data_IF_189007179883
#
_entry.id   IF_189007179883
#
_cell.length_a   1.000
_cell.length_b   1.000
_cell.length_c   1.000
_cell.angle_alpha   90.00
_cell.angle_beta   90.00
_cell.angle_gamma   90.00
#
_symmetry.space_group_name_H-M   'P 1'
#
loop_
_entity.id
_entity.type
_entity.pdbx_description
1 polymer ?
#
# COMPACT_ATOMS: atom_id res chain seq x y z
N UNK A 1 -12.83 15.38 -7.42
CA UNK A 1 -13.76 14.30 -7.05
C UNK A 1 -12.42 13.31 -6.48
N UNK A 2 -11.95 12.54 -7.68
CA UNK A 2 -11.39 11.84 -7.60
C UNK A 2 -10.09 12.15 -6.79
N UNK A 3 -9.33 13.01 -6.95
CA UNK A 3 -8.17 13.27 -6.35
C UNK A 3 -8.44 13.55 -4.76
N UNK A 4 -9.20 13.73 -4.56
CA UNK A 4 -9.79 14.35 -2.75
C UNK A 4 -9.58 13.17 -2.30
N UNK A 5 -10.43 12.10 -2.95
CA UNK A 5 -10.61 10.47 -2.55
C UNK A 5 -9.25 10.15 -2.30
N UNK A 6 -8.77 10.01 -3.31
CA UNK A 6 -6.95 9.23 -3.21
C UNK A 6 -6.48 10.27 -2.13
N UNK A 7 -6.12 11.13 -2.06
CA UNK A 7 -5.75 11.91 -0.64
C UNK A 7 -6.16 11.37 0.10
N UNK A 8 -7.37 11.30 0.64
CA UNK A 8 -7.97 10.77 1.91
C UNK A 8 -7.43 9.17 1.49
N UNK A 9 -7.50 8.81 1.20
CA UNK A 9 -7.70 7.14 1.15
C UNK A 9 -6.27 6.88 1.84
N UNK A 10 -4.84 7.84 0.88
CA UNK A 10 -3.44 7.93 1.81
C UNK A 10 -3.34 8.12 2.45
N UNK A 11 -4.06 9.36 3.26
CA UNK A 11 -3.70 9.61 5.19
C UNK A 11 -4.20 8.79 5.62
N UNK A 12 -5.50 8.25 5.59
CA UNK A 12 -5.85 6.93 6.18
C UNK A 12 -4.91 5.69 6.09
N UNK A 13 -4.67 5.63 4.99
CA UNK A 13 -3.44 4.08 4.72
C UNK A 13 -2.38 4.20 5.88
N UNK A 14 -1.98 5.62 5.55
CA UNK A 14 -0.86 5.90 6.27
C UNK A 14 -1.05 6.03 7.83
N UNK A 15 -1.92 6.77 8.30
CA UNK A 15 -2.50 6.50 9.69
C UNK A 15 -2.57 5.00 10.52
N UNK A 16 -2.90 4.04 9.42
CA UNK A 16 -3.23 2.55 9.94
C UNK A 16 -2.16 2.36 10.37
N UNK A 17 -0.87 2.01 9.13
CA UNK A 17 0.37 2.13 9.52
C UNK A 17 1.07 1.34 10.84
N UNK A 18 1.27 2.58 11.40
CA UNK A 18 1.44 2.30 13.24
C UNK A 18 0.73 1.78 14.02
N UNK A 19 -0.81 1.68 13.73
CA UNK A 19 -1.85 1.16 14.44
C UNK A 19 -1.54 -0.48 13.76
N UNK A 20 -1.86 -0.66 13.13
CA UNK A 20 -1.15 -2.28 12.45
C UNK A 20 -0.15 -2.75 13.13
N UNK A 21 0.68 -2.15 13.19
CA UNK A 21 2.18 -2.37 14.10
C UNK A 21 1.55 -2.87 15.26
N UNK A 22 1.29 -2.08 15.94
CA UNK A 22 1.26 -2.38 17.18
C UNK A 22 0.20 -3.65 17.87
N UNK A 23 -0.71 -3.91 17.10
CA UNK A 23 -1.34 -4.91 17.30
C UNK A 23 -1.06 -5.92 16.82
N UNK A 24 0.07 -6.40 15.62
CA UNK A 24 0.27 -7.54 15.21
C UNK A 24 1.48 -7.30 16.22
N UNK A 25 2.32 -6.89 17.21
CA UNK A 25 2.90 -7.04 18.12
C UNK A 25 2.59 -8.07 19.03
N UNK A 26 1.72 -8.13 19.36
CA UNK A 26 0.17 -8.61 20.33
C UNK A 26 -0.49 -9.73 19.78
N UNK A 27 -0.39 -10.09 18.65
CA UNK A 27 -1.24 -10.85 17.97
C UNK A 27 -0.38 -11.63 16.90
N UNK A 28 -0.87 -12.46 15.89
CA UNK A 28 -0.34 -13.43 14.93
C UNK A 28 -0.29 -12.40 14.11
N UNK A 29 1.04 -12.34 13.16
CA UNK A 29 1.11 -11.40 12.31
C UNK A 29 -0.19 -12.09 10.89
N UNK A 30 -0.48 -13.33 10.93
CA UNK A 30 -1.10 -13.78 9.52
C UNK A 30 -2.55 -13.73 10.13
N UNK A 31 -3.14 -13.57 11.45
CA UNK A 31 -4.27 -13.31 11.95
C UNK A 31 -4.90 -12.03 11.92
N UNK A 32 -4.07 -10.99 12.01
CA UNK A 32 -4.41 -9.69 11.92
C UNK A 32 -4.24 -9.61 10.69
N UNK A 33 -3.54 -9.92 9.50
CA UNK A 33 -3.64 -9.75 8.09
C UNK A 33 -4.59 -10.18 7.86
N UNK A 34 -5.24 -11.20 7.89
CA UNK A 34 -6.36 -11.66 7.57
C UNK A 34 -7.63 -11.16 7.83
N UNK A 35 -7.70 -10.91 9.04
CA UNK A 35 -8.96 -10.13 9.85
C UNK A 35 -9.01 -8.94 9.10
N UNK A 36 -7.70 -7.95 8.62
CA UNK A 36 -7.95 -6.78 8.00
C UNK A 36 -8.46 -7.49 6.62
N UNK A 37 -7.39 -7.79 5.73
CA UNK A 37 -8.25 -8.16 4.47
C UNK A 37 -9.88 -8.39 3.82
N UNK A 38 -9.98 -9.38 5.43
CA UNK A 38 -11.24 -10.02 5.18
C UNK A 38 -12.39 -8.98 5.51
N UNK A 39 -12.22 -8.05 7.05
CA UNK A 39 -13.18 -7.52 7.03
C UNK A 39 -13.01 -6.53 6.55
N UNK A 40 -11.90 -5.89 5.42
CA UNK A 40 -12.14 -4.73 4.89
C UNK A 40 -12.72 -5.03 3.43
N UNK A 41 -12.66 -6.33 2.86
CA UNK A 41 -13.16 -6.69 1.58
C UNK A 41 -14.58 -6.52 1.76
N UNK A 42 -14.80 -7.20 2.60
CA UNK A 42 -16.68 -7.93 2.57
C UNK A 42 -17.32 -6.12 2.68
N UNK A 43 -16.66 -5.12 3.96
CA UNK A 43 -16.76 -3.89 3.77
C UNK A 43 -17.49 -3.37 2.41
N UNK A 44 -16.08 -3.57 1.94
CA UNK A 44 -16.15 -2.60 0.28
C UNK A 44 -16.85 -3.60 -0.71
N UNK A 45 -16.90 -4.47 -0.93
CA UNK A 45 -17.81 -5.49 -1.47
C UNK A 45 -19.83 -5.12 -1.10
N UNK A 46 -19.82 -5.42 0.22
CA UNK A 46 -21.46 -4.81 0.82
C UNK A 46 -21.57 -3.64 -0.23
N UNK A 47 -20.21 -2.62 0.32
CA UNK A 47 -20.45 -0.89 0.15
C UNK A 47 -20.92 -0.92 -1.75
N UNK A 48 -19.74 -1.58 -2.53
CA UNK A 48 -19.86 -1.71 -3.80
C UNK A 48 -21.44 -2.12 -4.12
N UNK A 49 -21.76 -3.29 -3.75
CA UNK A 49 -23.09 -3.96 -4.24
C UNK A 49 -24.29 -2.74 -4.16
N UNK A 50 -24.55 -2.06 -2.86
CA UNK A 50 -25.48 -0.81 -2.46
C UNK A 50 -25.26 0.31 -3.56
N UNK A 51 -24.34 0.48 -3.74
CA UNK A 51 -23.71 1.53 -4.75
C UNK A 51 -24.59 1.05 -6.23
N UNK A 52 -24.77 -0.13 -6.41
CA UNK A 52 -25.34 -0.31 -7.96
C UNK A 52 -24.25 -1.20 -8.44
N UNK A 53 -23.13 -1.61 -8.40
CA UNK A 53 -21.37 -2.40 -8.71
C UNK A 53 -22.41 -3.58 -8.86
N UNK A 54 -22.01 -4.17 -10.40
CA UNK A 54 -22.18 -5.41 -10.47
C UNK A 54 -21.03 -6.30 -10.73
N UNK A 55 -20.56 -7.17 -10.78
CA UNK A 55 -19.47 -8.45 -10.62
C UNK A 55 -20.40 -9.31 -11.89
N UNK A 56 -19.93 -8.12 -13.09
CA UNK A 56 -19.76 -9.30 -14.55
C UNK A 56 -18.46 -9.80 -15.19
N UNK A 57 -18.64 -10.98 -14.69
CA UNK A 57 -17.45 -12.06 -14.57
C UNK A 57 -17.90 -12.49 -16.41
N UNK A 58 -17.07 -12.24 -17.75
CA UNK A 58 -17.33 -12.32 -18.69
C UNK A 58 -16.02 -13.51 -18.79
N UNK A 59 -15.92 -14.21 -18.20
CA UNK A 59 -14.55 -15.35 -18.84
C UNK A 59 -13.85 -15.79 -17.53
N UNK A 60 -13.49 -17.10 -18.18
CA UNK A 60 -12.71 -18.05 -17.05
C UNK A 60 -11.35 -17.11 -16.82
N UNK A 61 -10.61 -16.83 -17.83
CA UNK A 61 -9.61 -15.83 -17.78
C UNK A 61 -9.60 -14.72 -16.81
N UNK A 62 -10.58 -14.20 -16.38
CA UNK A 62 -11.08 -13.08 -15.67
C UNK A 62 -10.86 -13.31 -14.51
N UNK A 63 -11.53 -14.79 -14.33
CA UNK A 63 -11.25 -15.27 -13.05
C UNK A 63 -10.37 -15.58 -12.37
N UNK A 64 -9.42 -15.94 -13.11
CA UNK A 64 -8.05 -16.50 -13.01
C UNK A 64 -6.86 -15.60 -12.46
N UNK A 65 -7.20 -14.29 -13.22
CA UNK A 65 -6.40 -12.89 -13.23
C UNK A 65 -7.31 -12.34 -11.82
N UNK A 66 -8.28 -12.27 -11.69
CA UNK A 66 -9.20 -11.80 -10.28
C UNK A 66 -8.05 -12.62 -8.96
N UNK A 67 -7.87 -14.02 -8.96
CA UNK A 67 -7.40 -15.02 -8.22
C UNK A 67 -5.86 -14.71 -7.57
N UNK A 68 -5.64 -14.59 -9.20
CA UNK A 68 -3.73 -14.40 -8.97
C UNK A 68 -3.09 -13.24 -8.84
N UNK A 69 -4.17 -11.47 -8.75
CA UNK A 69 -4.35 -10.72 -8.29
C UNK A 69 -4.62 -10.48 -6.72
N UNK A 70 -5.38 -11.36 -6.09
CA UNK A 70 -5.53 -11.57 -4.91
C UNK A 70 -4.72 -12.32 -4.05
N UNK A 71 -4.53 -13.13 -4.57
CA UNK A 71 -2.96 -14.21 -4.35
C UNK A 71 -1.60 -12.87 -3.79
N UNK A 72 -1.12 -11.83 -4.48
CA UNK A 72 -0.15 -11.60 -5.10
C UNK A 72 -0.47 -10.05 -3.72
N UNK A 73 -1.92 -9.51 -3.69
CA UNK A 73 -2.09 -8.56 -2.84
C UNK A 73 -2.13 -9.48 -1.31
N UNK A 74 -2.86 -10.46 -0.74
CA UNK A 74 -2.55 -11.07 0.20
C UNK A 74 -1.11 -11.47 0.50
N UNK A 75 -0.42 -11.59 0.19
CA UNK A 75 0.99 -12.42 -0.34
C UNK A 75 2.03 -10.87 0.39
N UNK A 76 2.04 -10.35 -0.38
CA UNK A 76 2.33 -8.87 -0.51
C UNK A 76 2.31 -8.15 0.98
N UNK A 77 1.07 -8.30 1.30
CA UNK A 77 0.27 -7.54 2.63
C UNK A 77 0.86 -8.41 4.25
N UNK A 78 0.67 -9.87 3.57
CA UNK A 78 1.42 -10.45 4.95
C UNK A 78 2.93 -9.98 5.01
N UNK A 79 3.79 -10.14 3.79
CA UNK A 79 5.02 -9.87 3.65
C UNK A 79 5.27 -8.65 4.34
N UNK A 80 4.58 -7.47 4.30
CA UNK A 80 4.93 -6.08 4.39
C UNK A 80 4.44 -5.96 6.16
N UNK A 81 3.88 -6.48 6.66
CA UNK A 81 3.17 -6.42 8.20
C UNK A 81 4.71 -7.24 8.67
N UNK A 82 5.19 -8.83 7.93
CA UNK A 82 6.33 -9.52 8.44
C UNK A 82 7.80 -8.79 8.79
N UNK A 83 8.09 -7.28 7.86
CA UNK A 83 9.02 -6.81 7.68
C UNK A 83 8.48 -5.39 8.88
N UNK A 84 7.60 -5.01 8.69
CA UNK A 84 7.33 -4.02 10.00
C UNK A 84 7.59 -4.04 11.30
N UNK A 85 6.80 -5.71 11.63
CA UNK A 85 6.68 -5.96 12.61
C UNK A 85 8.40 -6.22 13.25
N UNK A 86 9.22 -6.65 12.11
CA UNK A 86 10.71 -6.99 12.80
C UNK A 86 11.40 -5.89 12.38
N UNK A 87 11.31 -4.69 12.01
CA UNK A 87 12.23 -3.50 11.51
C UNK A 87 11.80 -1.83 12.38
N UNK A 88 12.73 -1.40 12.51
CA UNK A 88 11.92 0.14 12.56
C UNK A 88 11.45 0.59 11.46
N UNK A 89 10.15 1.52 11.61
CA UNK A 89 9.54 2.24 10.77
C UNK A 89 10.73 2.93 9.85
N UNK A 90 11.66 3.56 10.36
CA UNK A 90 12.17 4.29 9.39
C UNK A 90 13.17 3.94 8.83
N UNK A 91 13.70 2.24 9.04
CA UNK A 91 14.70 1.70 7.77
C UNK A 91 13.59 0.85 6.91
N UNK A 92 12.33 1.05 6.94
CA UNK A 92 11.26 0.08 5.89
C UNK A 92 11.04 1.49 5.18
N UNK A 93 10.56 2.68 5.30
CA UNK A 93 10.43 3.58 4.74
C UNK A 93 11.36 4.03 3.22
N UNK A 94 12.43 3.47 3.52
CA UNK A 94 13.73 3.39 2.45
C UNK A 94 13.19 2.71 1.08
N UNK A 95 12.34 1.51 1.64
CA UNK A 95 11.97 0.26 1.00
C UNK A 95 10.39 1.70 0.10
N UNK A 96 10.22 1.93 0.61
CA UNK A 96 8.66 2.59 0.20
C UNK A 96 9.32 3.79 -1.08
N UNK A 97 10.47 3.94 -0.99
CA UNK A 97 10.94 4.78 -1.85
C UNK A 97 11.32 4.19 -3.33
N UNK A 98 11.29 2.69 -3.55
CA UNK A 98 11.00 2.02 -5.08
C UNK A 98 10.29 1.52 -5.42
N UNK A 99 8.73 1.89 -4.76
CA UNK A 99 7.65 2.03 -5.49
C UNK A 99 7.73 2.89 -6.13
N UNK A 100 7.51 3.91 -6.16
CA UNK A 100 7.44 5.57 -7.31
C UNK A 100 8.23 5.31 -8.54
N UNK A 101 9.84 4.89 -7.92
CA UNK A 101 10.30 4.59 -8.98
C UNK A 101 10.67 3.66 -10.09
N UNK A 102 9.92 2.40 -9.12
CA UNK A 102 9.45 1.36 -10.26
C UNK A 102 7.83 1.77 -10.87
N UNK A 103 7.25 2.09 -10.16
CA UNK A 103 6.22 2.48 -11.23
C UNK A 103 6.60 3.81 -11.97
N UNK A 104 7.32 4.32 -12.54
CA UNK A 104 8.13 5.62 -12.96
C UNK A 104 8.88 4.80 -14.36
N UNK A 105 9.40 3.78 -13.77
CA UNK A 105 10.01 2.65 -15.16
C UNK A 105 8.99 2.11 -15.76
N UNK A 106 8.18 1.24 -15.16
CA UNK A 106 6.94 0.23 -15.59
C UNK A 106 6.26 1.13 -16.10
N UNK A 107 5.50 2.58 -16.21
CA UNK A 107 4.78 3.23 -16.96
C UNK A 107 5.51 3.95 -18.23
N UNK A 108 6.67 4.47 -17.86
CA UNK A 108 7.63 4.28 -19.45
C UNK A 108 7.74 3.14 -20.59
N UNK A 109 7.78 1.95 -20.12
CA UNK A 109 8.52 0.84 -20.52
C UNK A 109 6.88 -0.08 -20.97
N UNK A 110 5.70 0.20 -20.86
CA UNK A 110 4.78 -0.80 -20.51
C UNK A 110 3.59 0.67 -21.48
N UNK A 111 3.62 1.85 -21.29
CA UNK A 111 2.91 2.86 -22.12
C UNK A 111 3.80 3.91 -22.68
N UNK A 112 4.84 3.67 -22.87
CA UNK A 112 5.57 4.78 -23.96
C UNK A 112 5.66 6.30 -23.49
N UNK A 113 5.38 5.72 -21.95
CA UNK A 113 5.37 7.51 -21.25
C UNK A 113 6.63 8.30 -21.72
N UNK A 114 7.25 9.29 -21.41
CA UNK A 114 8.54 10.07 -21.67
C UNK A 114 8.73 10.34 -20.07
N UNK A 115 9.65 9.55 -19.77
CA UNK A 115 10.63 9.12 -18.51
C UNK A 115 10.58 11.10 -17.93
N UNK A 116 10.57 11.85 -18.53
CA UNK A 116 11.45 13.11 -18.18
C UNK A 116 10.24 13.81 -18.16
N UNK A 117 8.76 13.52 -17.60
CA UNK A 117 7.36 14.55 -17.20
C UNK A 117 8.04 15.60 -15.55
N UNK A 118 8.02 16.59 -15.76
CA UNK A 118 8.34 17.45 -14.71
C UNK A 118 7.69 17.43 -12.86
N UNK A 119 6.50 16.67 -13.68
CA UNK A 119 5.77 16.28 -12.76
C UNK A 119 6.43 14.87 -12.00
N UNK A 120 6.70 13.97 -13.02
CA UNK A 120 7.38 13.00 -11.95
C UNK A 120 8.71 13.50 -11.00
N UNK A 121 9.52 14.29 -11.72
CA UNK A 121 10.86 14.90 -10.91
C UNK A 121 10.42 15.72 -9.57
N UNK A 122 9.40 16.61 -9.80
CA UNK A 122 8.96 17.08 -8.51
C UNK A 122 8.35 15.99 -7.55
N UNK A 123 7.54 14.80 -8.09
CA UNK A 123 7.29 14.23 -6.97
C UNK A 123 8.34 13.17 -6.61
N UNK A 124 9.52 12.55 -7.19
CA UNK A 124 10.46 11.99 -6.85
C UNK A 124 11.36 13.09 -5.73
N UNK A 125 11.65 14.55 -5.83
CA UNK A 125 12.45 15.81 -4.70
C UNK A 125 11.30 15.37 -3.64
N UNK A 126 10.27 15.50 -3.57
CA UNK A 126 9.10 15.39 -2.49
C UNK A 126 9.98 14.20 -1.76
N UNK A 127 9.15 13.26 -2.45
CA UNK A 127 9.39 11.69 -1.95
C UNK A 127 10.93 11.71 -0.95
N UNK A 128 11.72 11.99 -1.93
CA UNK A 128 13.51 12.21 -1.00
C UNK A 128 13.19 12.91 -0.21
N UNK A 129 12.72 14.25 0.04
CA UNK A 129 12.64 15.33 1.40
C UNK A 129 11.80 14.77 2.72
N UNK A 130 10.83 13.63 1.96
CA UNK A 130 10.14 12.99 3.31
C UNK A 130 11.03 12.11 3.42
N UNK A 131 11.52 11.28 2.40
CA UNK A 131 12.59 10.07 3.60
C UNK A 131 13.79 11.05 4.53
N UNK A 132 14.75 11.83 3.56
CA UNK A 132 15.17 12.62 4.33
C UNK A 132 14.92 12.80 5.72
N UNK A 133 13.44 13.74 5.87
CA UNK A 133 13.21 14.28 7.18
C UNK A 133 12.77 13.27 8.32
N UNK A 134 12.50 11.68 7.44
CA UNK A 134 11.98 10.87 8.51
C UNK A 134 13.36 9.94 9.40
N UNK A 135 14.29 10.38 8.42
CA UNK A 135 15.87 9.28 8.67
C UNK A 135 16.54 10.13 9.61
N UNK A 136 16.21 11.66 9.39
CA UNK A 136 16.84 12.96 10.44
C UNK A 136 15.76 12.85 11.81
N UNK A 137 14.77 12.20 11.93
CA UNK A 137 14.56 12.33 12.91
C UNK A 137 14.63 11.17 13.85
N UNK A 138 15.11 11.57 15.40
CA UNK A 138 15.87 10.69 16.13
C UNK A 138 14.94 9.74 16.56
N UNK A 139 15.52 8.54 16.21
CA UNK A 139 15.13 7.22 16.70
C UNK A 139 14.22 7.25 17.98
N UNK A 140 12.86 7.59 17.49
CA UNK A 140 12.46 7.43 19.26
C UNK A 140 12.49 6.09 19.83
N UNK A 141 13.59 6.15 21.13
CA UNK A 141 13.54 4.69 21.72
C UNK A 141 12.33 4.12 22.08
N UNK A 142 11.75 3.34 21.44
CA UNK A 142 10.39 2.56 21.82
C UNK A 142 10.66 2.58 23.23
N UNK A 143 9.77 2.74 24.26
CA UNK A 143 10.08 1.99 25.41
C UNK A 143 8.94 0.85 25.78
N UNK A 144 10.20 0.00 25.61
CA UNK A 144 9.54 -1.83 26.46
C UNK A 144 8.36 -1.65 26.86
#
# INVERSE_FOLDING_TARGET
WGVFCVMTATVIFTLSGPWNKSVTKKADSFAVCFLNLFVGGLALFVLGTVMGGRLHVQSALAVLVMLYLAFICGAGYILWALLMKNNPVSRIAIFGFVNPVVNVLLSAVLNGEPLFRWQYLAALVFVCVGIWLVNKAPAQKEKV
#
